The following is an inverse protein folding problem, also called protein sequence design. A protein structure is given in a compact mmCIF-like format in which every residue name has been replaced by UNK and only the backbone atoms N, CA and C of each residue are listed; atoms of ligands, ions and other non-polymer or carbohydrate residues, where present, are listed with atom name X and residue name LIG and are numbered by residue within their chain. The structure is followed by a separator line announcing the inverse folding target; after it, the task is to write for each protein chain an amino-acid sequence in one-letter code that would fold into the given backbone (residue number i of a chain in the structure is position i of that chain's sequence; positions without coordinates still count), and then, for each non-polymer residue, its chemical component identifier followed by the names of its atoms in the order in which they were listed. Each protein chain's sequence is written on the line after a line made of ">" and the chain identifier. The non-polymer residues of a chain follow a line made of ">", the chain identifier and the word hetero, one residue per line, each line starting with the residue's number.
data_IF_492291513435
#
_entry.id   IF_492291513435
#
_cell.length_a   1.000
_cell.length_b   1.000
_cell.length_c   1.000
_cell.angle_alpha   90.00
_cell.angle_beta   90.00
_cell.angle_gamma   90.00
#
_symmetry.space_group_name_H-M   'P 1'
#
loop_
_entity.id
_entity.type
_entity.pdbx_description
1 polymer ?
#
# COMPACT_ATOMS: atom_id res chain seq x y z
N UNK A 1 -0.21 24.99 -2.08
CA UNK A 1 0.53 23.58 -2.40
C UNK A 1 -0.25 22.95 -2.65
N UNK A 2 0.24 21.58 -3.50
CA UNK A 2 -0.83 20.63 -3.85
C UNK A 2 -0.58 19.47 -2.64
N UNK A 3 -2.03 18.91 -2.54
CA UNK A 3 -2.13 18.05 -1.85
C UNK A 3 -1.68 16.84 -1.77
N UNK A 4 -1.34 15.58 -0.93
CA UNK A 4 -1.22 14.28 -1.18
C UNK A 4 -2.48 13.31 -2.21
N UNK A 5 -3.74 13.90 -2.08
CA UNK A 5 -4.76 13.38 -2.68
C UNK A 5 -4.83 14.29 -4.17
N UNK A 6 -4.29 14.76 -4.25
CA UNK A 6 -4.41 16.06 -5.35
C UNK A 6 -3.09 15.49 -6.71
N UNK A 7 -2.47 15.07 -6.05
CA UNK A 7 -1.09 14.57 -6.92
C UNK A 7 -1.39 12.99 -7.95
N UNK A 8 -2.05 12.38 -6.37
CA UNK A 8 -2.40 11.04 -7.08
C UNK A 8 -3.60 11.50 -7.85
N UNK A 9 -4.63 12.29 -7.64
CA UNK A 9 -5.93 12.22 -8.92
C UNK A 9 -4.82 12.70 -10.03
N UNK A 10 -4.16 13.77 -10.03
CA UNK A 10 -3.77 14.23 -11.29
C UNK A 10 -2.57 13.45 -12.09
N UNK A 11 -1.56 12.38 -11.49
CA UNK A 11 -1.28 11.84 -12.10
C UNK A 11 -2.13 10.34 -12.39
N UNK A 12 -3.18 10.32 -11.81
CA UNK A 12 -4.36 9.24 -12.27
C UNK A 12 -4.67 9.72 -13.99
N UNK A 13 -5.30 10.84 -13.69
CA UNK A 13 -5.81 11.53 -14.98
C UNK A 13 -4.71 11.83 -16.22
N UNK A 14 -3.70 12.31 -15.75
CA UNK A 14 -2.33 12.03 -16.64
C UNK A 14 -1.75 10.09 -17.37
N UNK A 15 -2.23 9.58 -16.82
CA UNK A 15 -2.19 8.03 -17.03
C UNK A 15 -3.39 7.76 -18.08
N UNK A 16 -4.41 8.31 -17.73
CA UNK A 16 -5.95 8.36 -18.70
C UNK A 16 -6.03 6.91 -18.17
N UNK A 17 -5.99 6.66 -16.36
CA UNK A 17 -6.52 5.53 -15.66
C UNK A 17 -8.18 6.17 -15.12
N UNK A 18 -8.60 4.92 -15.31
CA UNK A 18 -10.25 4.92 -14.21
C UNK A 18 -9.76 4.96 -12.91
N UNK A 19 -10.39 5.00 -11.59
CA UNK A 19 -10.65 4.93 -10.34
C UNK A 19 -10.63 3.01 -10.56
N UNK A 20 -11.75 2.86 -11.08
CA UNK A 20 -12.02 1.02 -11.32
C UNK A 20 -11.27 0.55 -11.92
N UNK A 21 -10.44 0.88 -12.73
CA UNK A 21 -8.93 0.44 -13.26
C UNK A 21 -7.78 0.61 -12.73
N UNK A 22 -7.86 1.45 -12.25
CA UNK A 22 -6.60 1.39 -10.58
C UNK A 22 -7.18 -0.10 -8.86
N UNK A 23 -8.25 0.33 -9.07
CA UNK A 23 -8.89 -0.38 -8.25
C UNK A 23 -8.47 -1.91 -8.66
N UNK A 24 -8.97 -2.76 -10.04
CA UNK A 24 -8.45 -3.89 -9.96
C UNK A 24 -7.50 -4.04 -9.96
N UNK A 25 -6.51 -3.52 -10.53
CA UNK A 25 -4.74 -3.42 -10.37
C UNK A 25 -4.20 -3.56 -9.21
N UNK A 26 -4.46 -2.41 -8.44
CA UNK A 26 -3.83 -2.67 -7.24
C UNK A 26 -4.65 -3.39 -5.55
N UNK A 27 -5.88 -4.16 -6.26
CA UNK A 27 -6.74 -4.57 -5.40
C UNK A 27 -7.02 -3.78 -4.17
N UNK A 28 -6.93 -2.61 -4.33
CA UNK A 28 -7.67 -1.48 -3.28
C UNK A 28 -9.28 -1.38 -3.74
N UNK A 29 -10.18 -1.17 -2.75
CA UNK A 29 -11.15 -1.04 -2.91
C UNK A 29 -11.43 0.26 -4.19
N UNK A 30 -12.34 0.72 -5.07
CA UNK A 30 -12.61 1.73 -5.35
C UNK A 30 -12.88 3.20 -4.66
N UNK A 31 -13.41 2.77 -3.45
CA UNK A 31 -14.32 4.05 -2.38
C UNK A 31 -13.03 4.48 -1.47
N UNK A 32 -12.22 3.55 -1.38
CA UNK A 32 -10.76 4.04 -0.22
C UNK A 32 -9.64 4.81 -1.64
N UNK A 33 -10.08 4.67 -2.50
CA UNK A 33 -8.55 5.14 -3.97
C UNK A 33 -9.14 6.69 -4.00
N UNK A 34 -11.06 6.74 -4.13
CA UNK A 34 -11.45 7.97 -4.17
C UNK A 34 -11.34 8.82 -2.71
N UNK A 35 -11.35 8.20 -1.34
CA UNK A 35 -10.90 8.80 -0.22
C UNK A 35 -9.86 9.62 -0.76
N UNK A 36 -8.93 8.61 -1.15
CA UNK A 36 -7.39 8.88 -0.90
C UNK A 36 -6.97 10.39 -2.12
N UNK A 37 -8.10 10.46 -3.11
CA UNK A 37 -7.84 11.50 -3.74
C UNK A 37 -8.48 12.82 -3.71
N UNK A 38 -9.67 12.22 -3.06
CA UNK A 38 -10.00 13.58 -1.80
C UNK A 38 -9.47 13.92 -0.56
N UNK A 39 -8.17 13.46 -0.45
CA UNK A 39 -7.49 13.64 1.10
C UNK A 39 -8.47 13.27 1.56
N UNK A 40 -9.57 12.60 2.04
CA UNK A 40 -10.39 11.64 3.05
C UNK A 40 -9.49 10.74 3.28
N UNK A 41 -8.22 10.66 4.09
CA UNK A 41 -7.67 8.86 4.42
C UNK A 41 -8.94 8.99 5.82
N UNK A 42 -9.00 10.03 6.44
CA UNK A 42 -9.92 9.57 7.95
C UNK A 42 -11.66 8.74 7.74
N UNK A 43 -11.67 8.75 6.43
CA UNK A 43 -13.16 7.88 5.97
C UNK A 43 -12.51 6.22 5.62
N UNK A 44 -11.57 6.40 5.51
CA UNK A 44 -11.31 4.77 5.50
C UNK A 44 -11.28 4.28 6.25
N UNK A 45 -11.70 3.12 7.07
CA UNK A 45 -12.36 2.52 8.23
C UNK A 45 -10.92 1.30 8.62
N UNK A 46 -10.08 1.90 8.10
CA UNK A 46 -8.43 0.99 8.60
C UNK A 46 -7.33 1.52 9.44
N UNK A 47 -6.73 0.74 9.80
CA UNK A 47 -5.29 1.39 10.82
C UNK A 47 -4.91 2.35 9.68
N UNK A 48 -3.80 3.34 10.42
CA UNK A 48 -3.21 4.12 9.38
C UNK A 48 -2.23 3.49 8.78
N UNK A 49 -1.17 2.62 9.48
CA UNK A 49 -0.09 1.42 8.50
C UNK A 49 -0.99 0.76 7.50
N UNK A 50 -1.95 0.53 7.54
CA UNK A 50 -2.87 -0.22 6.07
C UNK A 50 -3.20 1.06 5.34
N UNK A 51 -3.31 2.34 5.54
CA UNK A 51 -3.74 3.28 4.74
C UNK A 51 -2.38 3.80 4.43
N UNK A 52 -1.75 3.62 5.01
CA UNK A 52 0.12 4.22 4.39
C UNK A 52 -0.12 3.12 3.60
N UNK A 53 0.16 1.80 3.78
CA UNK A 53 0.55 0.92 2.94
C UNK A 53 -0.11 1.09 1.07
N UNK A 54 -1.56 1.40 1.61
CA UNK A 54 -2.26 1.41 0.06
C UNK A 54 -1.83 2.80 -0.70
N UNK A 55 -1.36 3.51 0.40
CA UNK A 55 -0.73 4.82 -0.41
C UNK A 55 0.49 4.88 -0.93
N UNK A 56 1.58 3.60 -0.40
CA UNK A 56 2.95 3.33 -1.13
C UNK A 56 1.97 2.24 -2.67
N UNK A 57 1.36 1.60 -2.30
CA UNK A 57 0.89 0.68 -3.65
C UNK A 57 0.26 1.55 -5.15
N UNK A 58 -0.83 2.66 -4.30
CA UNK A 58 -1.45 3.21 -5.50
C UNK A 58 -0.43 4.30 -6.06
N UNK A 59 0.88 5.05 -5.42
CA UNK A 59 1.85 6.03 -5.67
C UNK A 59 2.50 5.18 -6.94
N UNK A 60 2.82 4.09 -6.26
CA UNK A 60 3.40 3.50 -7.46
C UNK A 60 3.22 2.64 -8.79
N UNK A 61 1.85 1.96 -8.30
CA UNK A 61 0.92 2.04 -9.70
C UNK A 61 0.74 3.69 -10.72
N UNK A 62 0.82 4.71 -9.78
CA UNK A 62 0.38 5.94 -11.01
C UNK A 62 1.96 6.47 -11.00
N UNK A 63 3.41 5.70 -10.97
CA UNK A 63 4.49 5.83 -11.01
C UNK A 63 4.70 7.23 -10.41
N UNK A 64 4.38 7.37 -9.33
CA UNK A 64 4.94 8.28 -8.51
C UNK A 64 6.12 7.86 -7.31
N UNK A 65 6.52 8.88 -6.48
CA UNK A 65 7.83 8.56 -5.50
C UNK A 65 6.49 7.70 -4.47
N UNK A 66 6.70 6.39 -4.41
CA UNK A 66 5.96 5.70 -3.12
C UNK A 66 6.32 6.08 -1.88
N UNK A 67 7.87 6.08 -1.50
CA UNK A 67 8.42 6.82 -0.50
C UNK A 67 8.08 8.90 0.19
N UNK A 68 8.00 8.93 -1.03
CA UNK A 68 7.66 10.18 -0.62
C UNK A 68 6.32 10.88 -0.03
N UNK A 69 5.36 9.89 -1.31
CA UNK A 69 3.60 9.58 -1.03
C UNK A 69 3.69 9.23 0.93
N UNK A 70 4.61 8.15 0.78
CA UNK A 70 4.03 7.74 2.43
C UNK A 70 4.92 8.68 3.43
N UNK A 71 5.88 9.28 3.16
CA UNK A 71 5.95 10.71 4.17
C UNK A 71 5.27 11.87 4.22
N UNK A 72 4.68 11.74 2.81
CA UNK A 72 3.65 12.91 3.19
C UNK A 72 2.34 12.76 3.67
N UNK A 73 2.19 11.37 3.71
CA UNK A 73 1.32 11.23 4.37
C UNK A 73 1.05 10.83 6.14
N UNK A 74 2.28 10.40 6.53
CA UNK A 74 2.65 10.38 8.09
C UNK A 74 2.80 12.04 8.19
N UNK A 75 3.46 13.01 7.50
CA UNK A 75 3.62 13.81 8.46
C UNK A 75 2.20 14.90 8.18
N UNK A 76 1.07 14.29 7.38
CA UNK A 76 -0.35 14.96 7.39
C UNK A 76 -0.88 14.13 8.77
N UNK A 77 -0.85 13.06 8.80
CA UNK A 77 -1.38 12.13 9.97
C UNK A 77 -0.53 13.02 11.61
N UNK A 78 0.19 12.87 11.43
CA UNK A 78 1.33 13.37 12.69
C UNK A 78 0.99 14.62 13.18
N UNK A 79 0.67 15.29 11.89
CA UNK A 79 0.13 16.65 12.90
C UNK A 79 -1.34 16.80 12.92
N UNK A 80 -2.14 15.73 12.69
CA UNK A 80 -3.38 15.76 13.00
C UNK A 80 -3.52 15.35 14.45
N UNK A 81 -2.56 14.26 14.77
CA UNK A 81 -2.56 13.35 15.98
C UNK A 81 -1.96 14.40 16.77
N UNK A 82 -1.20 15.06 16.50
CA UNK A 82 -0.83 16.46 17.57
C UNK A 82 -1.66 17.00 18.01
N UNK A 83 -2.96 17.04 17.31
CA UNK A 83 -3.78 17.90 17.53
C UNK A 83 -5.44 17.36 18.26
N UNK A 84 -5.42 16.20 18.53
CA UNK A 84 -6.27 15.52 19.42
C UNK A 84 -5.61 15.66 20.95
N UNK A 85 -6.52 16.19 21.56
CA UNK A 85 -6.52 16.05 23.10
C UNK A 85 -6.40 14.40 23.42
N UNK A 86 -5.24 14.48 24.06
CA UNK A 86 -4.68 13.00 24.98
C UNK A 86 -5.56 12.25 25.67
N UNK A 87 -6.94 12.57 25.27
CA UNK A 87 -7.46 11.56 25.93
C UNK A 87 -8.02 10.49 25.37
N UNK A 88 -7.29 10.03 24.27
CA UNK A 88 -7.73 8.62 23.83
C UNK A 88 -6.22 7.85 24.65
N UNK A 89 -6.24 7.71 25.51
CA UNK A 89 -5.69 6.61 25.91
C UNK A 89 -5.21 5.64 25.14
N UNK A 90 -3.72 5.65 24.79
CA UNK A 90 -2.95 5.22 23.89
C UNK A 90 -2.84 3.36 24.38
N UNK A 91 -3.80 3.28 24.80
CA UNK A 91 -3.53 1.93 25.45
C UNK A 91 -3.92 0.59 24.38
N UNK A 92 -4.59 0.83 23.89
CA UNK A 92 -4.93 -0.12 22.87
C UNK A 92 -3.36 -0.71 21.86
N UNK A 93 -2.61 0.36 21.94
CA UNK A 93 -1.22 -0.51 20.29
C UNK A 93 -0.48 -1.22 20.67
N UNK A 94 -0.60 -1.66 22.24
CA UNK A 94 0.59 -2.42 22.80
C UNK A 94 -0.44 -4.25 22.65
N UNK A 95 -1.48 -3.91 22.32
CA UNK A 95 -2.14 -5.16 22.12
C UNK A 95 -2.46 -5.68 20.53
N UNK A 96 -1.54 -4.91 19.99
CA UNK A 96 -1.97 -5.43 18.81
C UNK A 96 -0.80 -5.44 18.05
N UNK A 97 0.92 -5.07 18.76
CA UNK A 97 1.83 -5.23 18.13
C UNK A 97 2.64 -7.20 18.89
N UNK A 98 1.06 -7.60 19.42
CA UNK A 98 1.24 -9.28 19.86
C UNK A 98 0.98 -9.46 17.83
N UNK A 99 2.14 -9.11 17.35
CA UNK A 99 2.50 -9.89 16.89
C UNK A 99 1.71 -11.09 16.19
N UNK A 100 2.09 -11.37 15.16
CA UNK A 100 1.85 -12.12 14.53
C UNK A 100 3.13 -13.19 14.71
N UNK A 101 2.49 -13.64 15.88
CA UNK A 101 3.42 -14.91 16.25
C UNK A 101 3.51 -15.72 15.14
N UNK A 102 4.63 -16.09 14.89
CA UNK A 102 4.64 -16.94 14.42
C UNK A 102 4.59 -17.33 12.74
N UNK A 103 4.28 -16.34 12.46
CA UNK A 103 4.34 -16.34 10.56
C UNK A 103 5.75 -15.72 10.33
N UNK A 104 6.64 -16.22 10.45
CA UNK A 104 7.88 -15.86 9.59
C UNK A 104 7.88 -16.68 7.57
N UNK A 105 6.81 -16.08 7.42
CA UNK A 105 6.98 -15.78 6.29
C UNK A 105 7.98 -15.18 5.62
N UNK A 106 8.98 -15.22 6.27
CA UNK A 106 10.06 -14.47 5.37
C UNK A 106 10.61 -15.52 4.51
N UNK A 107 9.90 -15.17 3.53
CA UNK A 107 10.16 -16.13 2.52
C UNK A 107 11.40 -15.34 1.84
N UNK A 108 12.46 -15.72 2.68
CA UNK A 108 13.93 -15.16 1.97
C UNK A 108 13.49 -14.85 0.09
N UNK A 109 14.28 -14.03 -0.07
CA UNK A 109 14.68 -13.37 -1.53
C UNK A 109 15.00 -15.02 -2.15
N UNK A 110 15.78 -15.65 -1.82
CA UNK A 110 16.92 -16.81 -2.07
C UNK A 110 15.59 -18.13 -2.27
N UNK A 111 14.70 -18.09 -1.61
CA UNK A 111 13.12 -18.93 -1.72
C UNK A 111 12.15 -18.50 -3.46
N UNK A 112 12.40 -17.55 -3.43
CA UNK A 112 12.00 -16.97 -4.11
C UNK A 112 12.92 -17.19 -5.56
N UNK A 113 14.08 -16.91 -5.62
CA UNK A 113 14.77 -17.65 -6.65
C UNK A 113 15.01 -18.97 -7.25
N UNK A 114 15.33 -19.86 -5.54
CA UNK A 114 15.03 -21.00 -6.29
C UNK A 114 14.08 -21.60 -6.45
N UNK A 115 12.47 -21.16 -6.58
CA UNK A 115 11.21 -21.53 -6.66
C UNK A 115 11.09 -21.22 -8.60
N UNK A 116 11.51 -20.01 -8.71
CA UNK A 116 11.58 -19.53 -10.06
C UNK A 116 12.49 -20.64 -11.00
N UNK A 117 13.66 -20.69 -10.67
CA UNK A 117 14.71 -21.62 -11.25
C UNK A 117 14.01 -22.79 -11.27
N UNK A 118 13.55 -23.79 -10.80
CA UNK A 118 12.74 -25.08 -10.64
C UNK A 118 11.89 -24.91 -11.53
N UNK A 119 11.09 -23.94 -11.92
CA UNK A 119 9.98 -24.08 -12.65
C UNK A 119 10.71 -23.83 -13.92
N UNK A 120 11.33 -22.84 -14.02
CA UNK A 120 12.18 -22.56 -15.36
C UNK A 120 13.18 -24.23 -15.51
N UNK A 121 13.57 -24.88 -15.01
CA UNK A 121 14.17 -26.29 -15.40
C UNK A 121 13.25 -27.22 -15.60
N UNK A 122 11.84 -27.43 -14.93
CA UNK A 122 10.93 -28.35 -15.33
C UNK A 122 10.01 -27.91 -16.88
N UNK A 123 10.25 -26.43 -17.34
CA UNK A 123 9.99 -26.35 -18.41
C UNK A 123 10.36 -26.49 -19.58
N UNK A 124 11.10 -26.31 -19.52
CA UNK A 124 12.69 -26.90 -20.40
C UNK A 124 12.89 -28.20 -20.43
N UNK A 125 13.22 -28.73 -19.66
CA UNK A 125 13.04 -30.55 -19.80
C UNK A 125 11.43 -30.90 -20.50
N UNK A 126 10.35 -30.28 -20.09
CA UNK A 126 9.41 -30.31 -21.08
C UNK A 126 9.34 -30.23 -22.02
N UNK A 127 9.67 -29.39 -22.78
CA UNK A 127 10.17 -28.76 -23.76
C UNK A 127 11.06 -30.05 -24.73
N UNK A 128 12.32 -30.27 -23.98
CA UNK A 128 13.02 -30.61 -24.86
C UNK A 128 12.64 -32.66 -24.76
N UNK A 129 11.33 -32.81 -23.60
CA UNK A 129 11.28 -34.19 -23.94
C UNK A 129 9.59 -34.34 -24.65
N UNK A 130 9.31 -33.36 -25.17
CA UNK A 130 8.34 -33.40 -26.58
C UNK A 130 8.99 -32.98 -27.48
#
# INVERSE_FOLDING_TARGET
>A
MQTLGERLQEARQRLGVTLREAAEFTKIRTDYLQSMEANQFESIPLADVYKRGFVKVYAKYLRLDDEKAAADFNTHHSAKAARRPLEAGGEEDEAFVAEPAGVPLAISRETLIYGVIGIAVVAILIAVFL
#
